data_IF_654077544508
#
_entry.id   IF_654077544508
#
_cell.length_a   1.000
_cell.length_b   1.000
_cell.length_c   1.000
_cell.angle_alpha   90.00
_cell.angle_beta   90.00
_cell.angle_gamma   90.00
#
_symmetry.space_group_name_H-M   'P 1'
#
loop_
_entity.id
_entity.type
_entity.pdbx_description
1 polymer ?
#
# COMPACT_ATOMS: atom_id res chain seq x y z
N UNK A 1 -13.40 -42.30 -9.00
CA UNK A 1 -14.61 -41.61 -8.36
C UNK A 1 -14.17 -41.17 -7.29
N UNK A 2 -14.29 -39.71 -7.41
CA UNK A 2 -14.75 -38.85 -5.69
C UNK A 2 -14.20 -37.48 -6.37
N UNK A 3 -15.66 -36.43 -7.26
CA UNK A 3 -16.41 -35.85 -5.83
C UNK A 3 -16.36 -34.76 -5.60
N UNK A 4 -16.70 -33.71 -5.87
CA UNK A 4 -16.86 -32.54 -5.30
C UNK A 4 -15.75 -32.09 -4.67
N UNK A 5 -15.68 -30.46 -5.03
CA UNK A 5 -16.69 -29.46 -5.22
C UNK A 5 -16.46 -28.29 -3.75
N UNK A 6 -15.71 -27.14 -4.56
CA UNK A 6 -15.46 -26.08 -2.99
C UNK A 6 -15.42 -24.78 -4.32
N UNK A 7 -16.78 -23.95 -4.14
CA UNK A 7 -16.53 -22.18 -4.65
C UNK A 7 -15.30 -22.19 -4.05
N UNK A 8 -14.78 -21.29 -4.65
CA UNK A 8 -13.33 -20.33 -4.22
C UNK A 8 -13.81 -19.49 -3.66
N UNK A 9 -13.70 -19.53 -2.07
CA UNK A 9 -13.85 -18.81 -1.23
C UNK A 9 -12.90 -17.48 -1.28
N UNK A 10 -14.05 -16.42 -1.21
CA UNK A 10 -13.57 -14.98 -1.86
C UNK A 10 -12.61 -14.60 -0.23
N UNK A 11 -11.21 -14.29 -1.18
CA UNK A 11 -10.26 -13.98 -0.58
C UNK A 11 -10.25 -12.51 -0.15
N UNK A 12 -10.88 -11.60 1.34
CA UNK A 12 -11.01 -10.08 1.12
C UNK A 12 -9.28 -9.60 0.98
N UNK A 13 -9.43 -8.73 -0.12
CA UNK A 13 -8.17 -7.93 -0.05
C UNK A 13 -8.34 -6.63 1.00
N UNK A 14 -7.46 -6.36 1.60
CA UNK A 14 -7.38 -5.06 2.28
C UNK A 14 -5.80 -3.86 1.68
N UNK A 15 -6.21 -2.66 1.45
CA UNK A 15 -5.39 -2.05 1.26
C UNK A 15 -4.97 -0.99 2.41
N UNK A 16 -3.56 -1.37 2.97
CA UNK A 16 -3.40 -0.31 4.44
C UNK A 16 -2.08 0.74 3.91
N UNK A 17 -2.31 1.89 4.52
CA UNK A 17 -0.95 2.48 4.46
C UNK A 17 -0.34 2.72 6.12
N UNK A 18 0.75 2.01 6.17
CA UNK A 18 1.48 1.69 7.22
C UNK A 18 2.86 2.22 7.47
N UNK A 19 3.35 2.92 8.68
CA UNK A 19 4.43 3.23 8.74
C UNK A 19 5.56 2.31 9.23
N UNK A 20 6.53 2.05 8.51
CA UNK A 20 7.46 0.99 8.29
C UNK A 20 8.30 1.29 9.87
N UNK A 21 8.68 0.09 10.64
CA UNK A 21 8.97 -0.33 11.48
C UNK A 21 8.17 0.43 12.97
N UNK A 22 7.09 0.81 12.78
CA UNK A 22 5.83 1.88 13.49
C UNK A 22 4.67 1.49 13.96
N UNK A 23 4.18 0.12 12.85
CA UNK A 23 3.03 -0.62 12.90
C UNK A 23 2.79 -0.93 14.36
N UNK A 24 1.62 -0.62 14.72
CA UNK A 24 0.86 -1.01 16.16
C UNK A 24 -0.85 -1.55 15.58
N UNK A 25 -1.30 -1.96 16.48
CA UNK A 25 -3.02 -2.12 16.57
C UNK A 25 -3.95 -1.19 16.50
N UNK A 26 -3.46 0.25 16.47
CA UNK A 26 -4.44 1.48 16.59
C UNK A 26 -4.79 1.93 15.27
N UNK A 27 -5.62 2.55 15.20
CA UNK A 27 -6.77 2.97 14.26
C UNK A 27 -6.50 2.59 13.07
N UNK A 28 -5.24 2.71 12.39
CA UNK A 28 -5.20 2.50 10.62
C UNK A 28 -5.21 0.68 10.97
N UNK A 29 -4.95 0.12 11.39
CA UNK A 29 -4.56 -1.56 11.26
C UNK A 29 -5.87 -2.18 12.35
N UNK A 30 -5.93 -1.96 13.06
CA UNK A 30 -6.50 -2.19 14.39
C UNK A 30 -7.75 -2.47 14.16
N UNK A 31 -8.75 -1.86 13.88
CA UNK A 31 -10.25 -1.85 13.12
C UNK A 31 -10.12 -2.25 11.61
N UNK A 32 -9.35 -2.39 11.11
CA UNK A 32 -9.34 -2.61 9.59
C UNK A 32 -9.36 -3.87 9.14
N UNK A 33 -8.21 -4.51 9.89
CA UNK A 33 -7.68 -6.38 10.05
C UNK A 33 -8.89 -6.64 11.21
N UNK A 34 -9.01 -6.40 12.04
CA UNK A 34 -9.71 -6.83 13.50
C UNK A 34 -11.22 -7.18 12.97
N UNK A 35 -11.84 -6.16 12.27
CA UNK A 35 -13.16 -6.37 11.84
C UNK A 35 -13.28 -7.32 10.80
N UNK A 36 -12.14 -8.36 10.27
CA UNK A 36 -11.88 -9.16 9.29
C UNK A 36 -11.45 -10.09 10.29
N UNK A 37 -11.18 -10.40 10.95
CA UNK A 37 -10.96 -11.35 11.48
C UNK A 37 -9.39 -11.76 11.93
N UNK A 38 -8.81 -10.97 11.67
CA UNK A 38 -7.27 -11.30 11.64
C UNK A 38 -6.26 -9.92 13.58
N UNK A 39 -5.38 -11.19 13.53
CA UNK A 39 -4.98 -10.45 14.52
C UNK A 39 -3.99 -9.41 14.27
N UNK A 40 -4.85 -8.42 14.50
CA UNK A 40 -3.90 -7.01 14.31
C UNK A 40 -2.24 -7.00 14.64
N UNK A 41 -2.36 -7.10 15.92
CA UNK A 41 -1.10 -7.56 16.80
C UNK A 41 0.15 -8.32 16.04
N UNK A 42 -0.03 -9.68 15.28
CA UNK A 42 0.39 -10.68 14.86
C UNK A 42 1.25 -10.10 13.67
N UNK A 43 0.36 -9.25 13.12
CA UNK A 43 0.24 -8.45 11.69
C UNK A 43 1.35 -7.20 11.91
N UNK A 44 1.46 -6.63 12.89
CA UNK A 44 1.96 -5.57 13.37
C UNK A 44 3.41 -6.02 13.73
N UNK A 45 4.06 -6.80 14.55
CA UNK A 45 5.00 -7.88 14.70
C UNK A 45 5.56 -7.99 13.23
N UNK A 46 5.39 -8.90 12.80
CA UNK A 46 5.50 -9.48 11.57
C UNK A 46 5.78 -8.32 10.48
N UNK A 47 5.19 -7.42 9.98
CA UNK A 47 5.42 -6.14 9.58
C UNK A 47 6.25 -5.21 9.75
N UNK A 48 6.80 -4.99 10.89
CA UNK A 48 8.14 -4.55 11.91
C UNK A 48 9.55 -4.90 11.81
N UNK A 49 9.31 -6.23 11.28
CA UNK A 49 10.08 -7.42 11.32
C UNK A 49 10.39 -7.21 9.69
N UNK A 50 9.44 -7.20 9.03
CA UNK A 50 9.88 -7.18 7.28
C UNK A 50 10.25 -5.46 6.83
N UNK A 51 10.12 -4.74 7.63
CA UNK A 51 10.07 -2.90 7.29
C UNK A 51 11.22 -2.75 8.51
N UNK A 52 11.78 -3.36 9.04
CA UNK A 52 13.25 -3.32 9.52
C UNK A 52 14.78 -2.62 9.03
N UNK A 53 14.35 -3.32 7.57
CA UNK A 53 15.29 -2.72 6.58
C UNK A 53 14.91 -1.16 5.79
N UNK A 54 13.88 -0.62 6.51
CA UNK A 54 13.08 0.09 5.73
C UNK A 54 13.36 1.69 6.80
N UNK A 55 13.41 2.79 6.74
CA UNK A 55 13.56 4.02 7.12
C UNK A 55 12.56 4.11 8.44
N UNK A 56 12.53 4.03 9.55
CA UNK A 56 11.22 4.18 10.52
C UNK A 56 10.45 5.12 10.68
N UNK A 57 9.04 5.20 10.39
CA UNK A 57 8.06 6.18 9.61
C UNK A 57 7.90 6.07 8.13
N UNK A 58 8.44 5.76 7.40
CA UNK A 58 8.29 5.75 6.18
C UNK A 58 6.94 5.22 6.00
N UNK A 59 5.83 5.92 5.36
CA UNK A 59 4.41 4.95 4.88
C UNK A 59 4.63 4.26 3.78
N UNK A 60 4.48 3.25 4.01
CA UNK A 60 4.60 2.03 3.04
C UNK A 60 3.05 1.28 3.25
N UNK A 61 2.85 1.62 1.65
CA UNK A 61 1.39 0.60 1.07
C UNK A 61 2.00 -0.72 1.23
N UNK A 62 0.67 -1.08 1.95
CA UNK A 62 0.21 -2.61 2.25
C UNK A 62 -0.54 -3.20 1.44
N UNK A 63 -0.44 -4.57 0.92
CA UNK A 63 -1.65 -4.92 0.64
C UNK A 63 -1.61 -6.42 1.22
N UNK A 64 -3.20 -6.28 2.29
CA UNK A 64 -3.48 -7.76 3.00
C UNK A 64 -4.05 -8.38 2.22
N UNK A 65 -3.93 -9.73 2.00
CA UNK A 65 -4.65 -10.89 1.48
C UNK A 65 -5.60 -11.60 2.67
N UNK A 66 -7.37 -11.43 2.93
CA UNK A 66 -7.53 -12.12 3.80
C UNK A 66 -7.88 -13.43 3.56
N UNK A 67 -7.68 -14.79 3.56
CA UNK A 67 -8.24 -16.05 3.75
C UNK A 67 -9.21 -16.53 4.15
N UNK A 68 -10.31 -17.10 3.77
CA UNK A 68 -11.40 -17.52 4.25
C UNK A 68 -11.61 -17.96 5.99
N UNK A 69 -10.12 -18.92 5.63
CA UNK A 69 -9.98 -19.62 7.54
C UNK A 69 -9.09 -18.62 8.30
N UNK A 70 -9.13 -17.24 7.76
CA UNK A 70 -8.65 -16.20 8.80
C UNK A 70 -6.92 -16.35 8.93
N UNK A 71 -6.75 -17.25 8.16
CA UNK A 71 -5.19 -16.68 7.78
C UNK A 71 -5.06 -15.54 6.90
N UNK A 72 -3.97 -14.86 7.28
CA UNK A 72 -3.46 -13.34 6.50
C UNK A 72 -2.04 -13.70 5.83
N UNK A 73 -2.01 -13.42 4.24
CA UNK A 73 -0.77 -12.75 4.23
C UNK A 73 -0.67 -11.09 3.28
N UNK A 74 0.48 -10.54 3.47
CA UNK A 74 0.66 -9.63 3.21
C UNK A 74 1.81 -9.43 2.39
N UNK A 75 1.78 -8.26 1.36
CA UNK A 75 2.77 -8.00 0.57
C UNK A 75 2.73 -6.00 0.72
N UNK A 76 4.32 -5.99 1.12
CA UNK A 76 4.58 -4.52 0.95
C UNK A 76 5.18 -4.12 0.02
N UNK A 77 4.58 -3.21 -0.92
CA UNK A 77 4.77 -2.47 -2.22
C UNK A 77 5.59 -1.23 -1.75
N UNK A 78 7.35 -1.54 -2.32
CA UNK A 78 8.12 -1.05 -1.92
C UNK A 78 8.42 -0.03 -3.72
N UNK A 79 8.43 1.49 -3.19
CA UNK A 79 8.61 2.42 -3.94
C UNK A 79 10.06 2.02 -4.63
N UNK A 80 11.07 0.93 -4.53
CA UNK A 80 12.32 0.44 -4.54
C UNK A 80 12.82 0.23 -6.15
N UNK A 81 11.40 -0.69 -6.32
CA UNK A 81 11.51 -1.19 -7.65
C UNK A 81 10.21 -0.55 -8.90
N UNK A 82 10.89 0.55 -9.07
CA UNK A 82 9.94 1.14 -10.36
C UNK A 82 9.86 0.35 -11.28
N UNK A 83 8.51 -0.18 -11.50
CA UNK A 83 7.76 -0.88 -12.80
C UNK A 83 7.60 -2.47 -12.25
N UNK A 84 8.10 -2.58 -10.81
CA UNK A 84 7.73 -4.16 -10.35
C UNK A 84 5.73 -4.39 -10.01
N UNK A 85 5.65 -3.09 -9.72
CA UNK A 85 4.22 -3.52 -9.25
C UNK A 85 3.96 -1.98 -9.47
N UNK A 86 1.90 -1.61 -9.33
CA UNK A 86 1.59 -0.25 -9.50
C UNK A 86 0.94 -0.60 -7.78
N UNK A 87 2.02 0.82 -7.03
CA UNK A 87 1.86 1.23 -5.60
C UNK A 87 0.45 1.90 -5.74
N UNK A 88 -0.25 2.64 -6.62
CA UNK A 88 -1.19 3.33 -6.56
C UNK A 88 -1.91 4.07 -8.04
N UNK A 89 -3.05 4.73 -8.20
CA UNK A 89 -3.12 5.64 -9.36
C UNK A 89 -3.41 6.94 -9.00
N UNK A 90 -2.98 8.10 -9.77
CA UNK A 90 -3.32 9.27 -9.92
C UNK A 90 -3.61 10.00 -11.18
N UNK A 91 -5.01 10.34 -11.02
CA UNK A 91 -5.84 11.41 -11.87
C UNK A 91 -4.46 12.48 -12.83
N UNK A 92 -4.79 12.85 -14.07
CA UNK A 92 -3.85 14.21 -14.20
C UNK A 92 -4.25 15.36 -13.61
N UNK A 93 -5.75 15.34 -13.43
CA UNK A 93 -6.20 16.78 -12.37
C UNK A 93 -5.20 16.76 -11.20
N UNK A 94 -4.97 15.72 -10.35
CA UNK A 94 -4.59 15.86 -9.35
C UNK A 94 -2.74 16.16 -9.23
N UNK A 95 -2.58 15.57 -10.36
CA UNK A 95 -0.90 16.08 -10.49
C UNK A 95 -0.93 17.32 -11.27
N UNK A 96 -1.90 18.08 -11.79
CA UNK A 96 -2.27 19.61 -12.35
C UNK A 96 -2.37 20.61 -10.37
N UNK A 97 -2.85 19.56 -9.54
CA UNK A 97 -3.31 20.59 -8.65
C UNK A 97 -2.41 20.47 -7.62
N UNK A 98 -1.58 19.34 -7.66
CA UNK A 98 -0.46 19.19 -6.96
C UNK A 98 0.86 20.14 -7.13
N UNK A 99 1.30 20.00 -8.67
CA UNK A 99 1.78 21.04 -9.38
C UNK A 99 1.42 22.32 -8.83
N UNK A 100 0.59 22.59 -9.13
CA UNK A 100 0.23 24.08 -8.71
C UNK A 100 -0.07 24.54 -6.79
N UNK A 101 0.06 23.86 -6.07
CA UNK A 101 0.08 23.94 -4.45
C UNK A 101 1.81 23.79 -4.89
N UNK A 102 2.80 23.28 -5.28
CA UNK A 102 4.25 23.19 -5.17
C UNK A 102 4.80 24.40 -5.94
N UNK A 103 3.91 25.20 -6.77
CA UNK A 103 4.67 26.20 -7.46
C UNK A 103 5.54 27.32 -6.39
N UNK A 104 5.92 27.11 -5.31
CA UNK A 104 6.49 27.47 -4.40
C UNK A 104 8.30 27.74 -4.87
N UNK A 105 8.59 26.89 -5.73
CA UNK A 105 10.15 26.75 -5.90
C UNK A 105 10.30 26.51 -7.42
N UNK A 106 11.04 27.57 -8.04
CA UNK A 106 11.57 27.44 -9.09
C UNK A 106 11.31 26.89 -10.79
N UNK A 107 11.25 27.95 -11.91
CA UNK A 107 10.84 27.68 -13.34
C UNK A 107 11.01 26.05 -14.18
N UNK A 108 10.85 25.14 -13.36
CA UNK A 108 10.87 24.25 -14.14
C UNK A 108 9.39 23.45 -14.08
N UNK A 109 8.96 23.29 -15.26
CA UNK A 109 7.81 22.40 -15.71
C UNK A 109 7.34 21.29 -14.61
N UNK A 110 6.44 22.00 -13.09
CA UNK A 110 6.49 21.08 -12.31
C UNK A 110 5.72 19.35 -12.43
N UNK A 111 4.73 20.34 -13.81
CA UNK A 111 3.95 18.85 -14.26
C UNK A 111 4.57 17.87 -14.57
N UNK A 112 6.20 18.24 -14.95
CA UNK A 112 6.65 16.74 -15.55
C UNK A 112 7.58 16.55 -14.36
N UNK A 113 8.05 17.29 -13.30
CA UNK A 113 8.88 16.93 -11.90
C UNK A 113 7.60 15.92 -11.16
N UNK A 114 6.34 16.25 -10.87
CA UNK A 114 5.18 15.53 -10.15
C UNK A 114 4.99 14.14 -10.59
N UNK A 115 4.99 13.83 -12.17
CA UNK A 115 4.93 12.94 -12.68
C UNK A 115 6.22 11.75 -12.85
N UNK A 116 7.51 12.75 -12.81
CA UNK A 116 8.31 12.06 -12.78
C UNK A 116 8.76 11.09 -11.38
N UNK A 117 8.12 12.09 -10.25
CA UNK A 117 8.17 11.17 -9.18
C UNK A 117 6.96 10.51 -8.82
N UNK A 118 5.53 10.30 -9.32
CA UNK A 118 4.72 9.15 -9.51
C UNK A 118 5.24 8.04 -10.31
N UNK A 119 5.95 8.12 -11.46
CA UNK A 119 6.30 7.00 -12.31
C UNK A 119 7.92 6.37 -11.70
N UNK A 120 8.77 7.17 -11.01
CA UNK A 120 9.26 6.98 -10.27
C UNK A 120 9.19 6.16 -8.72
N UNK A 121 7.96 6.15 -8.08
CA UNK A 121 7.15 5.80 -7.40
C UNK A 121 6.37 4.18 -7.69
N UNK A 122 6.16 4.23 -8.85
CA UNK A 122 5.19 3.27 -9.32
C UNK A 122 4.09 3.96 -9.29
N UNK A 123 3.60 4.54 -9.45
CA UNK A 123 2.25 5.25 -9.27
C UNK A 123 2.08 5.59 -11.39
N UNK A 124 0.46 4.84 -11.44
CA UNK A 124 0.30 4.98 -12.80
C UNK A 124 -0.68 6.02 -12.88
N UNK A 125 -0.50 7.29 -13.59
CA UNK A 125 -1.02 8.19 -14.20
C UNK A 125 -2.47 7.83 -15.28
N UNK A 126 -3.60 8.56 -14.79
CA UNK A 126 -4.28 7.83 -15.76
C UNK A 126 -5.17 9.02 -15.88
N UNK A 127 -5.80 9.09 -17.09
CA UNK A 127 -6.26 10.53 -17.76
C UNK A 127 -7.21 10.92 -17.75
#
# INVERSE_FOLDING_TARGET
MSKAGGKAAVATVVKLMVPAGKASAQPPVGPALGAKGVKAMDFAKEFNARTADLEPGLLTPTVVTIQPDRTFSFKTLSARKPGAEVTGTISIKHVYEIAKIKRKDVDVSEKEVVAGSARSLGIKIVR
#
